data_IF_356588706955
#
_entry.id   IF_356588706955
#
_cell.length_a   1.000
_cell.length_b   1.000
_cell.length_c   1.000
_cell.angle_alpha   90.00
_cell.angle_beta   90.00
_cell.angle_gamma   90.00
#
_symmetry.space_group_name_H-M   'P 1'
#
loop_
_entity.id
_entity.type
_entity.pdbx_description
1 polymer ?
#
# COMPACT_ATOMS: atom_id res chain seq x y z
N UNK A 1 -1.94 0.90 12.40
CA UNK A 1 -2.93 1.59 11.82
C UNK A 1 -3.44 -0.08 10.56
N UNK A 2 -4.44 -0.27 10.31
CA UNK A 2 -4.72 -1.52 9.64
C UNK A 2 -5.58 -0.88 8.61
N UNK A 3 -5.36 -1.01 7.19
CA UNK A 3 -6.30 -1.03 5.93
C UNK A 3 -6.66 -2.09 5.63
N UNK A 4 -8.07 -1.82 4.84
CA UNK A 4 -8.82 -2.66 4.21
C UNK A 4 -9.34 -2.43 3.30
N UNK A 5 -8.71 -2.47 1.76
CA UNK A 5 -9.43 -1.68 0.25
C UNK A 5 -10.59 -2.50 0.08
N UNK A 6 -11.84 -1.65 -0.21
CA UNK A 6 -13.08 -2.14 -0.90
C UNK A 6 -13.02 -2.62 -1.92
N UNK A 7 -12.02 -2.08 -2.90
CA UNK A 7 -12.24 -1.70 -4.34
C UNK A 7 -10.60 -1.75 -4.75
N UNK A 8 -10.91 -1.85 -6.27
CA UNK A 8 -9.36 -2.35 -6.80
C UNK A 8 -8.58 -3.46 -7.22
N UNK A 9 -7.49 -3.48 -6.95
CA UNK A 9 -6.13 -4.76 -7.36
C UNK A 9 -6.04 -5.17 -5.99
N UNK A 10 -6.22 -4.30 -4.76
CA UNK A 10 -6.09 -4.62 -3.34
C UNK A 10 -7.04 -4.98 -2.57
N UNK A 11 -8.20 -5.21 -3.26
CA UNK A 11 -9.42 -5.13 -2.47
C UNK A 11 -9.31 -6.30 -1.70
N UNK A 12 -10.02 -6.95 -0.51
CA UNK A 12 -9.76 -7.87 0.19
C UNK A 12 -8.57 -8.23 0.94
N UNK A 13 -7.68 -7.32 0.85
CA UNK A 13 -6.46 -8.03 1.63
C UNK A 13 -6.62 -6.71 2.77
N UNK A 14 -5.80 -7.34 3.57
CA UNK A 14 -5.60 -6.84 5.26
C UNK A 14 -4.21 -6.65 5.32
N UNK A 15 -4.00 -5.05 5.30
CA UNK A 15 -2.77 -4.57 5.20
C UNK A 15 -2.61 -3.90 7.60
N UNK A 16 -1.51 -4.38 7.78
CA UNK A 16 -1.34 -4.05 9.31
C UNK A 16 0.19 -3.13 9.19
N UNK A 17 -0.11 -1.99 9.36
CA UNK A 17 1.04 -0.55 9.55
C UNK A 17 1.64 -0.50 10.88
N UNK A 18 2.65 -0.57 11.41
CA UNK A 18 2.99 0.09 12.28
C UNK A 18 3.36 1.37 12.63
N UNK A 19 3.28 2.38 12.83
CA UNK A 19 3.93 3.63 13.21
C UNK A 19 4.33 4.21 14.66
N UNK A 20 5.93 4.57 14.49
CA UNK A 20 6.04 4.65 15.68
C UNK A 20 6.42 6.52 15.59
N UNK A 21 5.74 7.42 16.34
CA UNK A 21 6.19 8.69 16.50
C UNK A 21 6.77 8.80 17.18
N UNK A 22 7.75 9.75 17.44
CA UNK A 22 9.15 10.03 18.19
C UNK A 22 8.51 11.05 18.74
N UNK A 23 8.82 11.44 20.30
CA UNK A 23 8.90 12.21 21.24
C UNK A 23 8.53 13.80 20.74
N UNK A 24 9.85 13.83 19.94
CA UNK A 24 9.95 15.25 19.48
C UNK A 24 8.33 15.68 18.51
N UNK A 25 8.02 14.86 17.85
CA UNK A 25 7.40 15.53 16.52
C UNK A 25 5.77 15.41 17.39
N UNK A 26 5.17 16.69 17.30
CA UNK A 26 3.77 16.94 17.91
C UNK A 26 2.94 16.80 16.77
N UNK A 27 1.92 15.95 16.47
CA UNK A 27 0.79 16.01 15.84
C UNK A 27 1.00 16.15 14.48
N UNK A 28 1.59 16.71 13.99
CA UNK A 28 1.88 16.63 11.93
C UNK A 28 1.46 15.65 11.34
N UNK A 29 2.45 14.87 11.91
CA UNK A 29 2.81 13.49 10.85
C UNK A 29 1.47 12.54 10.83
N UNK A 30 0.93 12.88 11.66
CA UNK A 30 -0.44 11.55 11.29
C UNK A 30 -1.18 12.12 10.19
N UNK A 31 -1.29 13.35 10.38
CA UNK A 31 -2.26 13.79 9.04
C UNK A 31 -1.81 13.71 7.95
N UNK A 32 -0.41 13.39 7.37
CA UNK A 32 0.08 13.55 6.47
C UNK A 32 0.50 11.94 5.79
N UNK A 33 0.54 11.26 7.02
CA UNK A 33 0.38 9.28 6.88
C UNK A 33 -1.35 9.11 6.59
N UNK A 34 -1.87 9.84 6.78
CA UNK A 34 -3.40 9.68 6.16
C UNK A 34 -3.64 9.82 4.45
N UNK A 35 -3.06 10.96 4.34
CA UNK A 35 -3.11 11.59 2.97
C UNK A 35 -2.47 10.84 1.59
N UNK A 36 -1.04 9.74 2.45
CA UNK A 36 -0.30 8.83 1.80
C UNK A 36 -0.89 7.85 1.11
N UNK A 37 -1.93 7.50 1.84
CA UNK A 37 -2.84 6.46 1.71
C UNK A 37 -4.23 6.52 1.19
N UNK A 38 -4.19 7.83 0.94
CA UNK A 38 -5.40 8.20 0.00
C UNK A 38 -5.20 9.21 -1.59
N UNK A 39 -4.05 10.08 -1.68
CA UNK A 39 -3.98 11.29 -2.73
C UNK A 39 -2.85 10.66 -3.65
N UNK A 40 -1.98 9.73 -3.38
CA UNK A 40 -0.52 9.86 -3.95
C UNK A 40 -0.31 8.43 -3.66
N UNK A 41 -0.73 7.68 -4.80
CA UNK A 41 -0.18 6.47 -5.51
C UNK A 41 0.28 7.47 -6.81
N UNK A 42 1.36 7.70 -6.43
CA UNK A 42 2.31 8.02 -7.76
C UNK A 42 3.46 7.51 -7.94
N UNK A 43 3.60 6.60 -9.05
CA UNK A 43 4.60 5.12 -9.53
C UNK A 43 5.93 5.93 -9.89
N UNK A 44 6.02 7.30 -10.13
CA UNK A 44 6.90 8.24 -10.79
C UNK A 44 8.28 7.81 -9.47
N UNK A 45 7.61 7.80 -8.49
CA UNK A 45 9.12 7.76 -7.11
C UNK A 45 8.62 6.38 -6.01
N UNK A 46 8.07 5.65 -6.69
CA UNK A 46 7.85 4.49 -6.34
C UNK A 46 9.22 3.80 -5.26
N UNK A 47 8.79 3.37 -3.97
CA UNK A 47 9.89 2.70 -2.76
C UNK A 47 10.15 1.12 -3.44
N UNK A 48 9.31 0.79 -4.62
CA UNK A 48 9.73 -0.36 -5.14
C UNK A 48 9.42 -0.14 -6.79
N UNK A 49 10.92 0.23 -6.85
CA UNK A 49 10.84 0.94 -8.56
C UNK A 49 10.47 -0.82 -9.38
N UNK A 50 10.76 -1.91 -9.67
CA UNK A 50 10.43 -3.26 -10.03
C UNK A 50 9.00 -3.41 -9.99
N UNK A 51 8.21 -3.29 -8.83
CA UNK A 51 6.43 -3.14 -8.91
C UNK A 51 6.38 -2.22 -9.75
N UNK A 52 7.10 -1.29 -9.83
CA UNK A 52 6.63 0.29 -10.96
C UNK A 52 6.50 0.15 -11.84
N UNK A 53 8.09 -0.61 -11.97
CA UNK A 53 8.65 -0.63 -13.94
C UNK A 53 7.35 -2.45 -14.68
N UNK A 54 7.06 -2.94 -13.59
CA UNK A 54 6.11 -3.67 -14.11
C UNK A 54 4.82 -3.44 -14.10
N UNK A 55 4.35 -2.49 -13.12
CA UNK A 55 2.91 -1.99 -13.33
C UNK A 55 3.16 -1.23 -14.96
N UNK A 56 3.96 -0.54 -14.77
CA UNK A 56 4.08 0.34 -16.26
C UNK A 56 4.15 -0.81 -17.66
N UNK A 57 4.96 -1.67 -17.58
CA UNK A 57 4.98 -2.83 -18.76
C UNK A 57 3.89 -3.62 -18.80
N UNK A 58 3.50 -4.51 -17.88
CA UNK A 58 2.75 -5.36 -17.99
C UNK A 58 1.36 -4.96 -16.69
N UNK A 59 0.58 -4.73 -16.92
CA UNK A 59 -0.45 -4.29 -15.45
C UNK A 59 -1.33 -5.68 -15.18
N UNK A 60 -1.41 -6.51 -16.55
CA UNK A 60 -2.33 -8.08 -15.86
C UNK A 60 -1.35 -8.60 -15.20
N UNK A 61 0.31 -8.74 -15.15
CA UNK A 61 0.74 -9.42 -14.67
C UNK A 61 1.21 -9.42 -12.93
N UNK A 62 1.37 -7.80 -13.08
CA UNK A 62 0.95 -7.06 -12.00
C UNK A 62 0.15 -7.57 -11.19
N UNK A 63 -0.72 -7.10 -11.42
CA UNK A 63 -2.82 -7.82 -11.20
C UNK A 63 -2.30 -9.24 -10.65
N UNK A 64 -2.02 -10.20 -11.21
CA UNK A 64 -2.20 -11.74 -10.81
C UNK A 64 -1.37 -11.84 -9.73
N UNK A 65 0.04 -11.01 -9.57
CA UNK A 65 1.26 -10.95 -8.57
C UNK A 65 0.72 -10.66 -6.97
N UNK A 66 0.05 -9.50 -7.72
CA UNK A 66 -0.10 -8.32 -5.96
C UNK A 66 -1.67 -9.34 -5.43
N UNK A 67 -2.38 -10.12 -6.30
CA UNK A 67 -3.56 -11.32 -5.88
C UNK A 67 -2.72 -12.45 -5.17
N UNK A 68 -1.80 -13.13 -5.85
CA UNK A 68 -1.57 -13.76 -5.16
C UNK A 68 -0.44 -13.42 -3.54
N UNK A 69 0.29 -12.39 -3.50
CA UNK A 69 0.44 -11.81 -2.47
C UNK A 69 -0.70 -11.56 -1.21
N UNK A 70 -2.05 -11.13 -1.92
CA UNK A 70 -3.02 -10.95 -0.55
C UNK A 70 -3.28 -12.52 -0.27
N UNK A 71 -3.37 -13.22 -1.19
CA UNK A 71 -3.95 -14.24 -0.47
C UNK A 71 -2.90 -14.94 0.41
N UNK A 72 -1.87 -15.49 0.00
CA UNK A 72 -0.18 -15.89 0.79
C UNK A 72 -0.03 -15.23 1.87
N UNK A 73 -0.09 -13.84 1.95
CA UNK A 73 0.28 -13.05 3.31
C UNK A 73 -0.56 -12.42 4.26
N UNK A 74 -1.82 -11.71 3.05
CA UNK A 74 -3.38 -11.56 4.12
C UNK A 74 -3.77 -12.57 5.20
N UNK A 75 -4.00 -12.64 6.37
CA UNK A 75 -5.07 -13.38 6.92
C UNK A 75 -6.15 -13.40 6.37
N UNK A 76 -7.26 -14.36 5.73
CA UNK A 76 -8.86 -14.63 5.67
C UNK A 76 -8.98 -13.95 6.62
N UNK A 77 -10.12 -13.05 6.41
CA UNK A 77 -11.15 -12.90 7.92
C UNK A 77 -12.11 -14.01 7.97
#
# INVERSE_FOLDING_TARGET
>A
LTVCPQEGIYRGGVFKFSISVPPEYNNVVIHGLSSLFTDLIDFDDALNMQAAQLWSTNREQFTHRAREYIAKYCERR
#
